data_IF_932995115106
#
_entry.id   IF_932995115106
#
_cell.length_a   1.000
_cell.length_b   1.000
_cell.length_c   1.000
_cell.angle_alpha   90.00
_cell.angle_beta   90.00
_cell.angle_gamma   90.00
#
_symmetry.space_group_name_H-M   'P 1'
#
loop_
_entity.id
_entity.type
_entity.pdbx_description
1 polymer ?
#
# COMPACT_ATOMS: atom_id res chain seq x y z
N UNK A 1 -7.19 -7.05 11.99
CA UNK A 1 -7.71 -7.92 10.93
C UNK A 1 -6.98 -7.58 9.69
N UNK A 2 -6.64 -6.92 8.86
CA UNK A 2 -6.02 -7.18 8.08
C UNK A 2 -4.32 -7.75 7.72
N UNK A 3 -3.75 -7.41 9.14
CA UNK A 3 -2.45 -7.25 9.02
C UNK A 3 -2.82 -9.60 9.36
N UNK A 4 -3.65 -9.62 10.03
CA UNK A 4 -3.79 -11.11 10.08
C UNK A 4 -4.56 -12.12 9.29
N UNK A 5 -5.30 -11.39 8.12
CA UNK A 5 -5.81 -11.61 6.71
C UNK A 5 -4.66 -12.07 5.51
N UNK A 6 -3.65 -11.15 5.95
CA UNK A 6 -2.93 -10.96 4.33
C UNK A 6 -1.34 -11.74 4.84
N UNK A 7 -1.06 -11.51 6.66
CA UNK A 7 -0.35 -12.86 6.76
C UNK A 7 -0.61 -14.07 6.90
N UNK A 8 -2.23 -14.69 6.69
CA UNK A 8 -2.33 -15.91 6.31
C UNK A 8 -2.29 -16.14 5.41
N UNK A 9 -3.07 -15.40 4.02
CA UNK A 9 -3.18 -15.78 3.13
C UNK A 9 -1.56 -15.61 2.33
N UNK A 10 -0.74 -15.26 2.61
CA UNK A 10 0.85 -15.56 2.60
C UNK A 10 1.11 -16.72 2.86
N UNK A 11 1.04 -17.73 4.35
CA UNK A 11 1.03 -18.65 4.75
C UNK A 11 0.30 -19.63 3.47
N UNK A 12 -0.35 -19.92 3.82
CA UNK A 12 -1.91 -20.14 2.84
C UNK A 12 -1.12 -21.45 1.87
N UNK A 13 -0.58 -20.67 0.95
CA UNK A 13 -0.16 -21.09 -0.22
C UNK A 13 1.27 -20.24 -0.91
N UNK A 14 2.21 -20.45 0.26
CA UNK A 14 3.59 -19.71 -0.48
C UNK A 14 3.76 -20.00 -1.96
N UNK A 15 3.79 -21.16 -2.45
CA UNK A 15 3.85 -21.68 -3.83
C UNK A 15 3.35 -20.59 -4.67
N UNK A 16 2.05 -20.48 -4.02
CA UNK A 16 1.44 -19.49 -5.48
C UNK A 16 2.34 -18.26 -5.83
N UNK A 17 3.44 -17.53 -5.16
CA UNK A 17 4.52 -17.05 -5.20
C UNK A 17 5.44 -17.02 -6.22
N UNK A 18 5.54 -18.64 -6.79
CA UNK A 18 6.60 -18.41 -7.54
C UNK A 18 7.65 -18.61 -6.84
N UNK A 19 8.83 -17.77 -7.88
CA UNK A 19 10.27 -17.50 -7.52
C UNK A 19 9.98 -16.53 -6.18
N UNK A 20 9.20 -16.15 -5.23
CA UNK A 20 9.45 -15.25 -4.21
C UNK A 20 8.92 -16.15 -3.34
N UNK A 21 8.31 -17.34 -3.37
CA UNK A 21 7.89 -18.33 -2.50
C UNK A 21 8.67 -17.98 -0.93
N UNK A 22 9.90 -17.77 -0.71
CA UNK A 22 10.52 -17.78 0.22
C UNK A 22 10.18 -16.55 1.04
N UNK A 23 10.17 -15.34 0.02
CA UNK A 23 9.63 -14.13 0.74
C UNK A 23 8.52 -14.15 0.93
N UNK A 24 6.93 -14.70 0.76
CA UNK A 24 6.13 -15.04 1.23
C UNK A 24 6.29 -15.91 2.83
N UNK A 25 6.92 -16.61 2.94
CA UNK A 25 7.25 -17.50 3.95
C UNK A 25 8.43 -16.82 5.09
N UNK A 26 9.01 -16.02 4.91
CA UNK A 26 9.41 -15.38 5.32
C UNK A 26 8.94 -13.86 6.13
N UNK A 27 8.07 -13.47 5.32
CA UNK A 27 6.40 -12.58 5.72
C UNK A 27 5.86 -12.76 7.03
N UNK A 28 5.32 -14.45 6.45
CA UNK A 28 4.44 -14.97 7.50
C UNK A 28 4.77 -15.44 8.46
N UNK A 29 5.92 -15.85 8.67
CA UNK A 29 6.59 -16.19 10.17
C UNK A 29 7.21 -14.69 10.72
N UNK A 30 7.32 -13.37 10.22
CA UNK A 30 7.82 -12.30 10.71
C UNK A 30 6.75 -11.42 11.03
N UNK A 31 5.42 -11.75 10.23
CA UNK A 31 4.38 -11.03 10.93
C UNK A 31 3.43 -11.35 12.13
N UNK A 32 3.97 -12.81 12.72
CA UNK A 32 3.13 -13.61 13.36
C UNK A 32 4.46 -13.23 15.00
N UNK A 33 5.95 -13.38 14.62
CA UNK A 33 6.94 -13.07 15.48
C UNK A 33 6.46 -11.75 16.40
N UNK A 34 6.61 -10.89 15.33
CA UNK A 34 6.41 -9.27 15.65
C UNK A 34 5.52 -8.06 15.70
N UNK A 35 5.27 -7.50 17.07
CA UNK A 35 4.15 -6.72 17.04
C UNK A 35 4.11 -5.96 16.13
N UNK A 36 4.85 -5.63 14.92
CA UNK A 36 4.61 -4.45 13.96
C UNK A 36 3.23 -4.56 13.36
N UNK A 37 2.79 -3.26 12.99
CA UNK A 37 1.87 -2.95 12.29
C UNK A 37 1.61 -3.10 11.07
N UNK A 38 0.80 -4.10 10.31
CA UNK A 38 0.83 -4.34 8.58
C UNK A 38 -0.39 -4.32 8.25
N UNK A 39 -0.60 -3.17 7.18
CA UNK A 39 -1.73 -2.55 6.27
C UNK A 39 -1.38 -2.98 5.07
N UNK A 40 -2.59 -2.22 3.76
CA UNK A 40 -1.98 -2.13 2.79
C UNK A 40 -2.82 -1.18 1.56
N UNK A 41 -1.84 -0.72 0.86
CA UNK A 41 -2.32 -0.10 -0.13
C UNK A 41 -2.36 -0.06 -1.43
N UNK A 42 -3.80 -0.25 -2.07
CA UNK A 42 -4.10 -1.00 -3.01
C UNK A 42 -4.74 -0.01 -3.94
N UNK A 43 -5.91 1.25 -3.73
CA UNK A 43 -6.38 1.69 -4.62
C UNK A 43 -5.59 3.04 -5.81
N UNK A 44 -5.82 2.83 -6.60
CA UNK A 44 -5.22 3.94 -7.65
C UNK A 44 -6.03 5.48 -6.93
N UNK A 45 -5.16 6.25 -7.46
CA UNK A 45 -5.38 7.68 -7.61
C UNK A 45 -6.69 7.78 -8.46
N UNK A 46 -7.65 8.25 -7.87
CA UNK A 46 -9.23 8.48 -8.74
C UNK A 46 -8.92 9.85 -10.04
N UNK A 47 -7.98 9.58 -10.93
CA UNK A 47 -7.53 10.14 -12.14
C UNK A 47 -8.61 10.19 -13.04
N UNK A 48 -8.44 10.64 -14.36
CA UNK A 48 -9.64 10.23 -15.27
C UNK A 48 -9.80 8.87 -16.01
N UNK A 49 -10.45 8.22 -15.35
CA UNK A 49 -10.95 6.86 -15.50
C UNK A 49 -11.18 6.37 -16.80
N UNK A 50 -11.46 7.08 -17.95
CA UNK A 50 -11.65 6.97 -19.43
C UNK A 50 -9.69 6.84 -20.26
N UNK A 51 -8.95 6.86 -19.48
CA UNK A 51 -7.55 7.08 -19.96
C UNK A 51 -6.98 5.77 -19.87
N UNK A 52 -6.18 4.70 -20.63
CA UNK A 52 -5.73 4.17 -20.19
C UNK A 52 -4.52 4.44 -18.72
N UNK A 53 -3.94 3.08 -18.00
CA UNK A 53 -2.92 3.34 -17.48
C UNK A 53 -1.72 4.04 -18.13
N UNK A 54 -1.31 3.86 -19.28
CA UNK A 54 -0.16 4.70 -19.48
C UNK A 54 -0.32 5.89 -19.89
N UNK A 55 -1.56 6.69 -20.18
CA UNK A 55 -2.03 7.69 -20.38
C UNK A 55 -1.87 8.76 -19.17
N UNK A 56 -1.57 8.07 -17.92
CA UNK A 56 -1.69 8.38 -16.76
C UNK A 56 -0.47 7.73 -15.60
N UNK A 57 0.38 7.37 -16.25
CA UNK A 57 1.67 6.58 -16.02
C UNK A 57 2.34 7.36 -14.77
N UNK A 58 2.22 8.37 -14.79
CA UNK A 58 2.89 9.77 -13.83
C UNK A 58 2.36 9.53 -12.55
N UNK A 59 1.15 9.25 -12.46
CA UNK A 59 0.37 8.86 -11.12
C UNK A 59 0.30 7.62 -9.96
N UNK A 60 0.21 6.83 -10.86
CA UNK A 60 -0.01 5.28 -10.49
C UNK A 60 1.23 4.78 -9.90
N UNK A 61 1.17 3.95 -9.40
CA UNK A 61 2.59 2.73 -8.81
C UNK A 61 3.00 2.51 -10.16
N UNK A 62 4.51 2.14 -10.25
CA UNK A 62 4.37 2.16 -11.53
C UNK A 62 6.26 1.19 -11.42
N UNK A 63 6.97 0.22 -12.18
CA UNK A 63 8.75 0.21 -11.94
C UNK A 63 9.03 1.12 -12.53
N UNK A 64 10.09 1.84 -12.02
CA UNK A 64 11.33 2.82 -12.69
C UNK A 64 12.55 2.10 -13.04
N UNK A 65 12.67 1.03 -12.42
CA UNK A 65 14.05 0.73 -13.03
C UNK A 65 14.37 -0.83 -11.83
N UNK A 66 14.67 -1.76 -12.57
CA UNK A 66 15.25 -3.05 -11.75
C UNK A 66 16.83 -2.94 -11.63
N UNK A 67 17.15 -3.45 -10.06
CA UNK A 67 18.52 -3.39 -10.08
C UNK A 67 19.09 -4.48 -9.25
N UNK A 68 20.46 -5.15 -9.06
CA UNK A 68 21.10 -5.81 -8.78
C UNK A 68 20.19 -6.18 -7.25
N UNK A 69 19.67 -4.89 -6.61
CA UNK A 69 19.33 -4.98 -4.94
C UNK A 69 17.51 -5.29 -5.03
N UNK A 70 17.16 -4.90 -6.37
CA UNK A 70 15.13 -4.99 -5.94
C UNK A 70 15.06 -4.19 -7.38
N UNK A 71 14.10 -3.45 -7.00
CA UNK A 71 13.37 -2.36 -8.10
C UNK A 71 13.19 -1.10 -7.25
N UNK A 72 13.13 -0.25 -7.94
CA UNK A 72 12.72 1.45 -7.53
C UNK A 72 11.52 1.30 -8.77
N UNK A 73 10.58 2.10 -7.55
CA UNK A 73 9.23 2.10 -7.73
C UNK A 73 8.83 4.09 -7.53
N UNK A 74 7.63 4.74 -8.20
CA UNK A 74 7.69 6.04 -8.10
C UNK A 74 5.85 5.85 -8.86
N UNK A 75 5.24 6.91 -7.71
CA UNK A 75 3.56 6.93 -8.31
C UNK A 75 2.78 7.36 -6.80
N UNK A 76 1.72 7.09 -6.79
CA UNK A 76 1.05 7.13 -5.43
C UNK A 76 -0.14 5.91 -5.59
N UNK A 77 -0.64 6.01 -4.33
CA UNK A 77 -2.13 5.01 -3.86
C UNK A 77 -2.91 6.22 -3.11
N UNK A 78 -4.30 6.08 -2.88
CA UNK A 78 -5.39 6.81 -2.12
C UNK A 78 -5.81 5.56 -1.50
N UNK A 79 -6.72 6.39 -0.23
CA UNK A 79 -7.50 5.48 0.95
C UNK A 79 -6.46 4.57 1.48
N UNK A 80 -5.40 5.27 1.80
CA UNK A 80 -4.29 4.57 2.38
C UNK A 80 -4.20 4.99 3.92
N UNK A 81 -5.50 3.77 4.42
CA UNK A 81 -6.13 3.81 5.62
C UNK A 81 -5.37 3.31 6.59
N UNK A 82 -4.87 4.49 7.68
CA UNK A 82 -3.71 4.12 8.87
C UNK A 82 -2.22 4.18 8.10
N UNK A 83 -2.07 4.11 7.00
CA UNK A 83 -0.51 4.58 6.64
C UNK A 83 0.34 5.20 7.70
N UNK A 84 -0.58 6.05 8.48
CA UNK A 84 0.44 7.15 9.25
C UNK A 84 1.00 6.33 10.37
N UNK A 85 0.15 4.98 11.13
CA UNK A 85 0.41 4.22 12.33
C UNK A 85 0.71 2.99 12.10
N UNK A 86 0.64 2.38 11.00
CA UNK A 86 1.77 1.42 9.90
C UNK A 86 3.39 1.52 9.81
N UNK A 87 3.90 0.02 10.18
CA UNK A 87 5.11 -0.12 10.03
C UNK A 87 5.57 -0.66 8.25
N UNK A 88 4.83 -1.50 7.94
CA UNK A 88 4.93 -1.57 6.64
C UNK A 88 3.25 -1.84 5.81
N UNK A 89 3.38 -1.39 4.85
CA UNK A 89 2.08 -1.43 3.77
C UNK A 89 2.39 -2.05 2.83
N UNK A 90 1.36 -3.67 2.42
CA UNK A 90 1.56 -4.24 1.31
C UNK A 90 0.74 -3.28 0.37
N UNK A 91 1.83 -2.92 -1.10
CA UNK A 91 0.84 -2.09 -1.89
C UNK A 91 1.10 -3.37 -2.92
N UNK A 92 -0.14 -3.17 -3.59
CA UNK A 92 -0.94 -4.09 -4.68
C UNK A 92 -1.81 -3.02 -5.67
N UNK A 93 -2.25 -4.24 -6.19
CA UNK A 93 -3.57 -3.84 -7.54
C UNK A 93 -4.81 -4.43 -7.37
N UNK A 94 -5.70 -3.04 -7.40
CA UNK A 94 -6.98 -3.33 -6.92
C UNK A 94 -8.01 -4.66 -8.39
N UNK A 95 -7.54 -3.97 -9.62
CA UNK A 95 -7.55 -4.78 -10.79
C UNK A 95 -6.71 -4.96 -11.83
N UNK A 96 -6.55 -5.92 -12.61
CA UNK A 96 -5.62 -5.95 -13.78
C UNK A 96 -6.51 -4.94 -15.11
N UNK A 97 -7.88 -5.30 -14.90
CA UNK A 97 -8.32 -4.48 -16.04
C UNK A 97 -7.76 -2.85 -15.67
N UNK A 98 -7.18 -1.71 -14.37
CA UNK A 98 -7.04 -0.91 -14.45
C UNK A 98 -5.63 -0.64 -14.90
N UNK A 99 -5.10 -1.70 -15.11
CA UNK A 99 -3.40 -1.85 -15.05
C UNK A 99 -3.12 -1.75 -16.84
N UNK A 100 -4.00 -2.02 -17.54
CA UNK A 100 -3.27 -2.36 -18.90
C UNK A 100 -2.97 -3.76 -19.45
N UNK A 101 -2.30 -3.54 -20.29
CA UNK A 101 -0.76 -4.64 -20.78
C UNK A 101 0.51 -4.23 -20.47
N UNK A 102 0.45 -2.80 -19.43
CA UNK A 102 1.88 -2.52 -19.70
C UNK A 102 2.36 -3.21 -18.16
N UNK A 103 3.68 -4.23 -17.96
CA UNK A 103 3.81 -4.69 -16.78
C UNK A 103 4.41 -4.05 -15.54
N UNK A 104 4.64 -2.94 -16.45
CA UNK A 104 5.25 -2.23 -15.25
C UNK A 104 4.25 -1.83 -14.06
N UNK A 105 3.28 -1.83 -14.24
CA UNK A 105 1.84 -1.06 -13.09
C UNK A 105 1.66 -2.61 -12.59
N UNK A 106 2.11 -3.95 -12.98
CA UNK A 106 1.77 -5.32 -12.14
C UNK A 106 2.46 -5.43 -10.97
N UNK A 107 3.03 -4.64 -10.29
CA UNK A 107 3.16 -4.70 -8.59
C UNK A 107 2.83 -5.13 -7.27
N UNK A 108 3.39 -6.09 -7.02
CA UNK A 108 3.02 -6.54 -5.42
C UNK A 108 4.15 -6.59 -4.50
N UNK A 109 4.47 -5.95 -3.64
CA UNK A 109 5.46 -5.86 -2.77
C UNK A 109 5.10 -5.56 -1.19
N UNK A 110 5.70 -5.12 -0.25
CA UNK A 110 5.71 -4.81 1.06
C UNK A 110 6.64 -3.79 1.21
N UNK A 111 5.83 -2.48 1.57
CA UNK A 111 6.85 -1.42 1.87
C UNK A 111 7.02 -0.72 3.30
N UNK A 112 8.43 -0.71 3.60
CA UNK A 112 8.37 0.00 4.86
C UNK A 112 7.71 1.34 4.70
N UNK A 113 7.07 1.95 5.97
CA UNK A 113 6.44 3.18 5.92
C UNK A 113 7.98 4.32 6.57
N UNK A 114 9.15 4.23 6.92
CA UNK A 114 9.98 4.55 6.66
C UNK A 114 10.82 4.82 5.70
N UNK A 115 11.25 3.72 5.07
CA UNK A 115 11.88 3.77 3.61
C UNK A 115 12.14 5.63 2.82
N UNK A 116 12.93 5.74 2.45
CA UNK A 116 13.38 6.84 1.81
C UNK A 116 12.71 7.11 0.51
N UNK A 117 11.88 8.40 0.45
CA UNK A 117 11.39 8.31 -0.78
C UNK A 117 10.07 8.47 -0.53
N UNK A 118 9.59 7.46 0.68
CA UNK A 118 7.85 7.49 0.86
C UNK A 118 7.27 8.65 1.71
N UNK A 119 5.93 9.29 1.22
CA UNK A 119 5.55 10.27 1.95
C UNK A 119 4.43 9.87 1.76
N UNK A 120 3.50 10.57 3.07
CA UNK A 120 1.93 10.92 3.28
C UNK A 120 1.66 12.07 3.26
N UNK A 121 0.21 11.98 2.76
CA UNK A 121 -0.51 13.21 2.34
C UNK A 121 -1.77 12.86 3.60
N UNK A 122 -1.43 13.06 4.20
CA UNK A 122 -2.86 12.71 5.75
C UNK A 122 -3.85 13.53 5.52
N UNK A 123 -5.08 13.48 5.69
CA UNK A 123 -6.33 14.41 6.06
C UNK A 123 -6.25 14.92 7.05
N UNK A 124 -7.34 15.67 7.47
CA UNK A 124 -7.25 16.47 8.82
C UNK A 124 -8.52 15.02 9.64
N UNK A 125 -7.97 14.53 11.17
CA UNK A 125 -8.48 14.10 11.79
C UNK A 125 -9.84 14.12 11.71
N UNK A 126 -10.51 13.52 11.49
CA UNK A 126 -12.36 13.63 12.14
C UNK A 126 -12.73 13.73 13.45
N UNK A 127 -11.90 13.82 14.26
CA UNK A 127 -11.99 13.88 16.21
C UNK A 127 -11.82 15.20 15.74
N UNK A 128 -10.81 15.33 15.20
CA UNK A 128 -10.63 17.05 15.51
C UNK A 128 -12.01 18.06 14.64
N UNK A 129 -12.26 17.86 13.28
CA UNK A 129 -12.72 18.49 12.61
C UNK A 129 -13.97 18.08 13.25
N UNK A 130 -15.21 17.11 14.21
CA UNK A 130 -15.82 17.39 14.69
C UNK A 130 -16.12 18.03 15.76
N UNK A 131 -15.34 17.82 16.51
CA UNK A 131 -14.87 18.80 17.70
C UNK A 131 -14.93 20.29 17.44
N UNK A 132 -14.35 21.02 16.49
CA UNK A 132 -14.36 22.24 16.03
C UNK A 132 -15.53 22.69 15.50
N UNK A 133 -16.43 21.56 14.19
CA UNK A 133 -17.35 22.46 13.68
C UNK A 133 -18.85 21.25 14.41
N UNK A 134 -18.92 20.54 14.99
CA UNK A 134 -20.05 20.06 15.59
C UNK A 134 -20.30 19.34 16.96
N UNK A 135 -20.28 18.87 16.88
CA UNK A 135 -21.00 18.21 18.66
C UNK A 135 -20.86 16.27 18.20
N UNK A 136 -20.87 15.77 19.56
CA UNK A 136 -20.98 14.42 19.43
C UNK A 136 -22.40 13.39 18.81
N UNK A 137 -22.99 14.59 19.36
CA UNK A 137 -24.45 14.63 18.53
C UNK A 137 -24.89 14.42 17.08
N UNK A 138 -24.10 15.41 16.94
CA UNK A 138 -24.22 15.19 14.99
C UNK A 138 -23.06 14.37 13.90
N UNK A 139 -22.08 14.14 15.22
CA UNK A 139 -20.96 12.91 14.58
C UNK A 139 -20.45 12.16 15.97
N UNK A 140 -21.49 11.03 15.91
CA UNK A 140 -21.24 10.00 17.25
C UNK A 140 -20.27 9.17 17.16
N UNK A 141 -19.72 8.78 15.58
CA UNK A 141 -18.66 8.07 15.48
C UNK A 141 -17.48 8.65 15.55
N UNK A 142 -17.22 10.27 14.57
CA UNK A 142 -16.08 10.22 14.61
C UNK A 142 -15.38 11.06 15.55
N UNK A 143 -16.57 11.76 16.39
CA UNK A 143 -16.00 12.17 17.21
C UNK A 143 -15.56 11.66 18.37
N UNK A 144 -15.59 10.00 17.91
CA UNK A 144 -14.58 9.41 19.22
C UNK A 144 -13.39 8.33 18.73
N UNK A 145 -13.64 7.99 17.46
CA UNK A 145 -13.24 7.17 16.76
C UNK A 145 -12.62 7.78 15.32
N UNK A 146 -11.69 8.07 15.34
CA UNK A 146 -10.56 8.64 14.30
C UNK A 146 -10.30 7.61 13.51
N UNK A 147 -10.54 7.98 11.98
CA UNK A 147 -10.12 6.99 10.75
C UNK A 147 -9.09 8.08 10.08
N UNK A 148 -7.70 7.61 9.90
CA UNK A 148 -6.85 8.51 9.48
C UNK A 148 -6.67 7.90 7.78
N UNK A 149 -6.80 8.48 7.07
CA UNK A 149 -6.57 8.11 5.96
C UNK A 149 -5.72 9.28 5.22
N UNK A 150 -4.91 8.28 4.35
CA UNK A 150 -3.88 9.44 3.66
C UNK A 150 -3.62 9.03 1.89
N UNK A 151 -3.03 9.61 1.59
CA UNK A 151 -2.41 9.26 -0.10
C UNK A 151 -0.99 9.02 0.30
N UNK A 152 -0.59 8.03 -0.18
CA UNK A 152 0.55 7.21 -0.23
C UNK A 152 1.61 7.85 -1.39
N UNK A 153 2.21 8.38 -1.18
CA UNK A 153 3.80 8.94 -2.21
C UNK A 153 4.65 8.44 -2.05
N UNK A 154 5.38 7.57 -3.22
CA UNK A 154 6.39 6.88 -3.59
C UNK A 154 7.35 7.93 -4.46
N UNK A 155 8.24 8.00 -3.92
CA UNK A 155 9.01 9.28 -5.22
C UNK A 155 10.46 8.48 -4.95
N UNK A 156 10.68 7.36 -5.93
CA UNK A 156 11.92 6.74 -6.16
C UNK A 156 11.90 6.13 -5.22
N UNK A 157 11.66 5.46 -4.53
CA UNK A 157 11.22 4.78 -3.46
C UNK A 157 12.27 2.79 -3.89
N UNK A 158 13.31 2.40 -3.21
CA UNK A 158 13.99 0.78 -3.30
C UNK A 158 13.20 0.36 -2.59
N UNK A 159 12.74 -0.72 -2.97
CA UNK A 159 12.20 -2.23 -2.86
C UNK A 159 13.05 -2.88 -3.13
N UNK A 160 13.55 -3.62 -1.95
CA UNK A 160 14.55 -4.86 -2.11
C UNK A 160 13.77 -6.18 -2.47
N UNK A 161 14.58 -7.17 -3.03
CA UNK A 161 14.11 -8.39 -3.07
C UNK A 161 13.07 -8.91 -2.59
N UNK A 162 13.68 -9.11 -1.15
CA UNK A 162 12.89 -9.67 0.27
C UNK A 162 11.58 -9.26 0.14
N UNK A 163 11.40 -7.86 -0.65
CA UNK A 163 10.10 -7.15 -0.42
C UNK A 163 9.52 -7.66 -0.91
N UNK A 164 9.47 -7.86 -1.99
CA UNK A 164 8.83 -8.33 -3.19
C UNK A 164 7.99 -9.47 -3.16
N UNK A 165 7.23 -9.30 -3.98
CA UNK A 165 5.65 -10.50 -4.15
C UNK A 165 5.68 -10.87 -5.79
N UNK A 166 5.27 -10.15 -6.54
CA UNK A 166 5.11 -10.81 -8.08
C UNK A 166 5.64 -9.09 -8.98
N UNK A 167 6.07 -9.17 -9.84
CA UNK A 167 6.43 -8.08 -10.90
C UNK A 167 6.40 -8.58 -12.35
N UNK A 168 5.71 -9.59 -12.72
CA UNK A 168 5.57 -9.60 -13.81
C UNK A 168 4.62 -9.35 -14.80
#
# INVERSE_FOLDING_TARGET
DYKAAFGCALGANPAFYGQFEQNARNWYTRIQETGLYFNHAIVNPPIDRHKPADEVKDVYIKLEKETDAGIIVSGAKVVATNSALTHYNMIGFGSAQVMGENPDFALMFVAPMDAEGVKLISRASYEMVAGATGSPYDYPLSSRFDENDAILVMDHVPVPYPNLRAHE
#
